data_IF_051139199680
#
_entry.id   IF_051139199680
#
_cell.length_a   1.000
_cell.length_b   1.000
_cell.length_c   1.000
_cell.angle_alpha   90.00
_cell.angle_beta   90.00
_cell.angle_gamma   90.00
#
_symmetry.space_group_name_H-M   'P 1'
#
loop_
_entity.id
_entity.type
_entity.pdbx_description
1 polymer ?
#
# COMPACT_ATOMS: atom_id res chain seq x y z
N UNK A 1 1.84 11.96 10.87
CA UNK A 1 2.74 10.48 10.56
C UNK A 1 2.04 9.71 10.75
N UNK A 2 3.27 8.86 8.97
CA UNK A 2 2.78 7.58 9.57
C UNK A 2 3.91 6.51 10.42
N UNK A 3 2.60 5.79 10.79
CA UNK A 3 3.59 4.66 11.88
C UNK A 3 3.58 2.95 11.17
N UNK A 4 5.18 2.43 10.74
CA UNK A 4 5.30 0.78 10.73
C UNK A 4 4.93 0.02 12.02
N UNK A 5 3.98 -1.11 11.90
CA UNK A 5 3.84 -1.97 12.80
C UNK A 5 4.61 -2.98 12.63
N UNK A 6 4.86 -3.03 11.24
CA UNK A 6 5.78 -4.71 10.99
C UNK A 6 5.61 -4.55 9.25
N UNK A 7 6.86 -4.95 8.66
CA UNK A 7 7.15 -5.39 7.71
C UNK A 7 7.52 -6.83 7.46
N UNK A 8 7.03 -7.18 6.02
CA UNK A 8 7.51 -8.40 5.79
C UNK A 8 7.93 -8.61 4.22
N UNK A 9 8.84 -9.33 3.43
CA UNK A 9 8.56 -9.22 2.05
C UNK A 9 7.64 -10.05 1.42
N UNK A 10 7.11 -10.03 0.72
CA UNK A 10 5.30 -10.79 0.18
C UNK A 10 6.00 -10.50 -1.34
N UNK A 11 5.01 -11.89 -2.00
CA UNK A 11 5.04 -12.08 -3.43
C UNK A 11 3.92 -11.79 -4.37
N UNK A 12 2.97 -11.95 -3.23
CA UNK A 12 1.09 -12.40 -4.00
C UNK A 12 0.42 -11.08 -3.59
N UNK A 13 0.73 -10.18 -2.97
CA UNK A 13 0.04 -8.86 -2.55
C UNK A 13 -0.14 -7.95 -4.49
N UNK A 14 1.32 -8.26 -4.55
CA UNK A 14 1.01 -7.36 -6.10
C UNK A 14 1.51 -8.60 -7.30
N UNK A 15 0.92 -8.71 -8.26
CA UNK A 15 1.20 -9.79 -8.98
C UNK A 15 2.41 -9.49 -9.97
N UNK A 16 3.49 -10.38 -9.90
CA UNK A 16 4.56 -10.23 -10.97
C UNK A 16 5.78 -9.46 -10.01
N UNK A 17 5.56 -8.76 -8.77
CA UNK A 17 6.01 -8.06 -7.94
C UNK A 17 6.90 -8.99 -6.82
N UNK A 18 8.00 -8.56 -6.46
CA UNK A 18 8.73 -8.90 -5.08
C UNK A 18 8.58 -7.71 -4.10
N UNK A 19 7.77 -7.81 -3.20
CA UNK A 19 7.16 -6.40 -2.25
C UNK A 19 7.47 -6.60 -1.14
N UNK A 20 8.13 -5.08 -0.64
CA UNK A 20 8.40 -5.23 1.05
C UNK A 20 7.13 -4.35 1.37
N UNK A 21 6.44 -5.44 2.13
CA UNK A 21 5.03 -4.78 2.66
C UNK A 21 5.16 -4.19 3.63
N UNK A 22 4.75 -2.91 3.78
CA UNK A 22 5.21 -2.36 5.47
C UNK A 22 3.62 -2.19 5.82
N UNK A 23 3.12 -2.75 7.32
CA UNK A 23 1.59 -2.26 7.31
C UNK A 23 1.97 -1.39 8.30
N UNK A 24 0.94 -0.76 8.15
CA UNK A 24 0.63 1.24 8.82
C UNK A 24 -0.33 0.20 9.96
N UNK A 25 -0.13 1.14 10.75
CA UNK A 25 -0.70 1.21 12.25
C UNK A 25 -2.23 2.69 11.78
N UNK A 26 -3.18 2.73 12.68
CA UNK A 26 -3.67 3.41 12.81
C UNK A 26 -4.89 2.90 12.16
N UNK A 27 -5.40 2.26 11.83
CA UNK A 27 -5.96 2.31 10.48
C UNK A 27 -7.55 2.27 11.09
N UNK A 28 -7.97 4.01 10.22
CA UNK A 28 -9.62 4.49 10.25
C UNK A 28 -10.21 3.12 9.99
N UNK A 29 -10.36 2.67 9.11
CA UNK A 29 -11.55 1.74 8.71
C UNK A 29 -12.23 0.58 9.39
N UNK A 30 -11.12 0.24 10.12
CA UNK A 30 -11.88 -0.77 11.46
C UNK A 30 -13.12 -1.92 10.45
N UNK A 31 -12.42 -2.60 9.51
CA UNK A 31 -13.77 -3.46 9.15
C UNK A 31 -13.35 -4.56 9.57
N UNK A 32 -15.26 -4.85 9.70
CA UNK A 32 -15.06 -6.04 10.49
C UNK A 32 -14.98 -7.22 9.67
N UNK A 33 -14.07 -8.24 10.18
CA UNK A 33 -14.11 -9.37 10.03
C UNK A 33 -12.37 -9.34 9.33
N UNK A 34 -11.70 -7.70 9.72
CA UNK A 34 -10.43 -7.83 9.16
C UNK A 34 -9.30 -8.67 9.43
N UNK A 35 -7.98 -8.88 8.97
CA UNK A 35 -7.27 -10.10 9.37
C UNK A 35 -6.16 -9.17 9.61
N UNK A 36 -6.17 -8.00 9.89
CA UNK A 36 -5.18 -7.21 10.55
C UNK A 36 -5.82 -6.21 11.98
N UNK A 37 -6.61 -6.64 12.85
CA UNK A 37 -7.08 -5.75 13.83
C UNK A 37 -6.37 -5.20 14.46
N UNK A 38 -4.95 -5.73 15.10
CA UNK A 38 -3.83 -5.22 15.98
C UNK A 38 -3.27 -3.74 15.37
N UNK A 39 -4.26 -3.21 13.74
CA UNK A 39 -3.29 -1.70 12.78
C UNK A 39 -4.36 -1.03 13.02
N UNK A 40 -5.67 -1.01 13.79
CA UNK A 40 -6.48 -0.40 14.66
C UNK A 40 -5.48 0.79 15.27
N UNK A 41 -5.20 0.33 16.55
CA UNK A 41 -3.98 1.13 17.09
C UNK A 41 -2.94 2.26 16.91
N UNK A 42 -2.76 3.20 17.26
CA UNK A 42 -1.66 3.93 17.16
C UNK A 42 0.00 3.46 17.81
N UNK A 43 0.08 1.95 16.76
CA UNK A 43 1.88 1.52 17.53
C UNK A 43 2.52 1.16 16.55
N UNK A 44 3.92 1.86 16.39
CA UNK A 44 5.11 1.09 15.62
C UNK A 44 5.58 2.09 15.68
N UNK A 45 7.07 2.21 14.84
CA UNK A 45 8.12 3.25 14.59
C UNK A 45 7.41 4.16 13.48
N UNK A 46 7.83 6.04 13.74
CA UNK A 46 7.73 6.38 12.73
C UNK A 46 8.28 6.23 11.46
N UNK A 47 7.65 6.37 10.42
CA UNK A 47 7.78 6.12 9.11
C UNK A 47 8.29 7.75 8.42
N UNK A 48 9.77 7.43 9.22
CA UNK A 48 10.83 8.73 8.65
C UNK A 48 11.44 8.43 7.03
N UNK A 49 11.85 9.93 6.53
CA UNK A 49 12.53 9.32 5.26
C UNK A 49 14.00 8.49 5.46
N UNK A 50 14.37 9.22 6.52
CA UNK A 50 15.32 8.07 7.24
C UNK A 50 15.31 6.48 7.30
N UNK A 51 14.53 6.01 8.29
CA UNK A 51 13.68 5.04 8.56
C UNK A 51 13.36 4.14 7.23
N UNK A 52 12.73 4.80 6.26
CA UNK A 52 12.10 4.07 5.29
C UNK A 52 14.05 3.92 3.71
N UNK A 53 14.83 4.78 4.28
CA UNK A 53 15.87 4.38 3.63
C UNK A 53 16.98 3.62 3.70
N UNK A 54 16.34 3.40 5.26
CA UNK A 54 17.45 2.36 5.99
C UNK A 54 16.79 1.02 5.50
N UNK A 55 15.57 1.00 5.66
CA UNK A 55 14.65 -0.04 5.30
C UNK A 55 14.93 -0.62 3.88
N UNK A 56 14.97 -0.02 2.95
CA UNK A 56 14.56 0.08 1.43
C UNK A 56 16.22 -0.19 1.09
N UNK A 57 17.22 0.33 1.83
CA UNK A 57 18.09 0.19 1.66
C UNK A 57 19.35 -1.40 1.47
N UNK A 58 18.30 -2.00 3.14
CA UNK A 58 18.64 -3.11 3.26
C UNK A 58 18.25 -4.20 2.13
N UNK A 59 16.87 -3.97 1.89
CA UNK A 59 16.28 -4.80 0.83
C UNK A 59 16.55 -4.57 -0.82
N UNK A 60 16.98 -3.67 -0.71
CA UNK A 60 17.18 -2.82 -2.38
C UNK A 60 17.52 -4.24 -3.50
N UNK A 61 18.39 -5.12 -2.66
CA UNK A 61 18.81 -5.79 -4.30
C UNK A 61 17.58 -7.50 -4.12
N UNK A 62 16.60 -6.85 -3.29
CA UNK A 62 15.76 -8.43 -3.28
C UNK A 62 14.39 -8.32 -3.74
N UNK A 63 14.01 -6.46 -3.81
CA UNK A 63 13.02 -6.09 -3.54
C UNK A 63 12.71 -5.44 -5.00
N UNK A 64 11.40 -5.71 -5.58
CA UNK A 64 11.13 -4.57 -6.91
C UNK A 64 10.05 -3.76 -6.67
N UNK A 65 9.00 -3.73 -5.12
CA UNK A 65 8.29 -3.00 -5.32
C UNK A 65 8.15 -2.67 -3.66
N UNK A 66 8.10 -1.62 -3.14
CA UNK A 66 7.45 -0.87 -2.16
C UNK A 66 5.91 -0.91 -1.64
N UNK A 67 5.54 -1.58 -0.66
CA UNK A 67 3.96 -1.64 -0.69
C UNK A 67 3.41 -1.07 0.61
N UNK A 68 2.83 0.04 0.53
CA UNK A 68 2.07 0.66 2.13
C UNK A 68 1.12 -0.11 2.29
N UNK A 69 1.01 -0.92 3.04
CA UNK A 69 -0.25 -1.76 4.08
C UNK A 69 -0.98 -0.62 4.79
N UNK A 70 -2.09 -0.14 4.52
CA UNK A 70 -2.81 0.85 5.10
C UNK A 70 -2.19 2.43 4.92
N UNK A 71 -2.46 2.92 5.96
CA UNK A 71 -2.09 4.80 5.60
C UNK A 71 -3.43 5.41 5.73
N UNK A 72 -4.74 4.91 5.28
CA UNK A 72 -5.54 6.05 5.35
C UNK A 72 -6.31 6.92 6.25
N UNK A 73 -5.27 7.06 7.47
CA UNK A 73 -5.02 7.68 8.35
C UNK A 73 -4.97 9.59 8.05
N UNK A 74 -3.53 9.41 6.60
CA UNK A 74 -2.57 10.51 6.34
C UNK A 74 -2.84 9.95 4.82
N UNK A 75 -3.21 10.23 4.13
CA UNK A 75 -3.63 10.02 2.50
C UNK A 75 -2.24 10.48 1.82
N UNK A 76 -2.24 11.91 2.31
CA UNK A 76 -1.49 12.76 1.43
C UNK A 76 0.00 12.40 1.59
N UNK A 77 0.44 12.12 3.20
CA UNK A 77 1.68 11.35 3.74
C UNK A 77 2.40 9.96 2.66
N UNK A 78 1.27 9.17 2.46
CA UNK A 78 1.42 8.37 1.49
C UNK A 78 1.80 8.82 -0.12
N UNK A 79 1.23 9.54 -0.77
CA UNK A 79 1.93 10.11 -1.81
C UNK A 79 2.88 10.58 -1.93
N UNK A 80 3.50 11.84 -0.53
CA UNK A 80 4.42 12.29 -0.67
C UNK A 80 5.61 11.51 -0.70
N UNK A 81 5.42 10.25 0.46
CA UNK A 81 6.56 9.13 0.57
C UNK A 81 7.00 8.14 -0.78
N UNK A 82 5.46 8.58 -1.47
CA UNK A 82 5.48 7.04 -2.65
C UNK A 82 6.52 7.90 -3.93
N UNK A 83 6.34 9.62 -3.78
CA UNK A 83 6.80 10.46 -4.56
C UNK A 83 8.13 10.47 -4.35
N UNK A 84 9.03 10.57 -3.10
CA UNK A 84 10.20 10.84 -2.48
C UNK A 84 10.78 9.11 -2.72
N UNK A 85 9.76 8.11 -2.64
CA UNK A 85 10.94 7.05 -3.35
C UNK A 85 11.46 6.92 -4.46
N UNK A 86 10.21 6.82 -5.06
CA UNK A 86 10.13 6.78 -6.59
C UNK A 86 11.16 7.99 -7.16
N UNK A 87 11.47 8.63 -6.49
CA UNK A 87 12.94 9.62 -6.97
C UNK A 87 14.15 8.95 -6.27
N UNK A 88 14.20 8.38 -5.50
CA UNK A 88 15.75 8.36 -4.81
C UNK A 88 15.81 6.56 -5.21
N UNK A 89 15.26 5.40 -5.42
CA UNK A 89 14.92 4.15 -6.22
C UNK A 89 14.11 3.93 -7.32
N UNK A 90 14.28 4.73 -8.32
CA UNK A 90 13.94 4.70 -9.41
C UNK A 90 12.89 3.20 -10.32
N UNK A 91 14.32 2.10 -9.95
CA UNK A 91 13.76 0.59 -10.22
C UNK A 91 12.72 0.21 -9.39
N UNK A 92 13.26 0.93 -8.16
CA UNK A 92 11.76 0.03 -7.60
C UNK A 92 10.21 0.83 -7.45
N UNK A 93 8.71 0.02 -7.41
CA UNK A 93 7.72 0.54 -7.66
C UNK A 93 7.29 0.85 -6.54
N UNK A 94 5.98 1.63 -6.68
CA UNK A 94 5.53 2.06 -5.34
C UNK A 94 3.90 1.36 -5.64
N UNK A 95 2.85 0.95 -4.51
CA UNK A 95 2.23 0.10 -4.05
C UNK A 95 1.56 0.65 -3.11
N UNK A 96 -0.05 1.42 -3.02
CA UNK A 96 -0.33 1.35 -1.88
C UNK A 96 -2.20 0.30 -1.64
N UNK A 97 -2.24 -0.16 -0.49
CA UNK A 97 -3.57 -1.02 -0.31
C UNK A 97 -4.53 0.07 0.76
N UNK A 98 -4.99 0.82 -0.10
CA UNK A 98 -6.27 1.76 0.62
C UNK A 98 -7.67 0.96 0.94
N UNK A 99 -8.04 0.79 2.11
CA UNK A 99 -9.52 0.39 2.75
C UNK A 99 -10.49 1.73 1.83
N UNK A 100 -10.14 2.54 1.66
CA UNK A 100 -11.17 3.49 1.02
C UNK A 100 -11.74 3.21 -0.28
N UNK A 101 -12.78 3.49 -0.79
CA UNK A 101 -13.42 3.43 -2.27
C UNK A 101 -12.96 4.07 -2.79
N UNK A 102 -12.03 5.28 -2.89
CA UNK A 102 -11.68 6.34 -3.81
C UNK A 102 -10.63 7.04 -2.75
N UNK A 103 -9.90 7.46 -3.89
CA UNK A 103 -8.69 8.39 -3.29
C UNK A 103 -9.31 10.19 -3.12
N UNK A 104 -8.86 10.52 -2.13
CA UNK A 104 -9.03 11.37 -1.45
C UNK A 104 -8.74 12.82 -2.67
N UNK A 105 -9.24 13.64 -2.70
CA UNK A 105 -9.14 15.03 -3.59
C UNK A 105 -7.43 15.42 -3.64
N UNK A 106 -6.92 15.77 -4.48
CA UNK A 106 -5.77 16.21 -4.87
C UNK A 106 -4.68 15.22 -4.60
N UNK A 107 -4.87 13.86 -4.10
CA UNK A 107 -4.24 12.80 -4.79
C UNK A 107 -3.71 12.45 -6.17
N UNK A 108 -2.30 12.79 -6.42
CA UNK A 108 -1.72 12.38 -7.20
C UNK A 108 -1.64 11.10 -7.57
N UNK A 109 -2.53 10.42 -8.46
CA UNK A 109 -2.31 9.00 -8.45
C UNK A 109 -0.70 8.11 -9.27
N UNK A 110 -0.86 8.91 -9.89
CA UNK A 110 0.96 8.86 -10.99
C UNK A 110 1.65 8.68 -10.01
N UNK A 111 1.71 8.96 -8.92
CA UNK A 111 2.89 8.81 -7.21
C UNK A 111 2.76 7.13 -7.04
N UNK A 112 1.93 6.29 -7.79
CA UNK A 112 2.17 4.94 -7.23
C UNK A 112 1.83 4.60 -8.47
N UNK A 113 2.51 2.98 -8.90
CA UNK A 113 2.97 2.27 -9.91
C UNK A 113 1.33 1.01 -9.83
N UNK A 114 0.78 1.02 -8.05
CA UNK A 114 0.10 -0.28 -8.35
C UNK A 114 -0.95 0.57 -7.02
N UNK A 115 -2.40 0.15 -7.08
CA UNK A 115 -3.27 1.02 -6.23
C UNK A 115 -4.18 -0.23 -5.96
N UNK A 116 -4.55 -0.34 -4.94
CA UNK A 116 -5.98 -1.14 -4.51
C UNK A 116 -6.93 -0.30 -3.34
N UNK A 117 -8.17 -0.39 -3.80
CA UNK A 117 -9.07 0.29 -3.12
C UNK A 117 -10.20 -0.77 -2.53
N UNK A 118 -11.18 0.02 -2.09
CA UNK A 118 -12.22 -0.81 -1.03
C UNK A 118 -11.40 -1.20 0.18
N UNK A 119 -12.76 -1.49 0.85
CA UNK A 119 -12.84 -1.85 2.33
C UNK A 119 -12.78 -3.62 2.06
N UNK A 120 -12.24 -4.07 3.48
CA UNK A 120 -12.61 -5.47 3.43
C UNK A 120 -14.36 -5.99 3.86
N UNK A 121 -15.48 -6.47 3.29
CA UNK A 121 -16.38 -6.59 3.44
C UNK A 121 -16.26 -8.35 3.49
N UNK A 122 -16.36 -9.01 4.76
CA UNK A 122 -16.23 -10.08 4.95
C UNK A 122 -16.88 -11.07 4.06
N UNK A 123 -18.62 -10.69 3.77
CA UNK A 123 -19.16 -11.39 2.92
C UNK A 123 -19.08 -11.30 1.49
N UNK A 124 -18.31 -10.41 1.08
CA UNK A 124 -17.77 -10.17 -0.48
C UNK A 124 -16.27 -10.89 -0.72
N UNK A 125 -15.87 -11.21 0.85
CA UNK A 125 -14.12 -11.71 0.52
C UNK A 125 -13.22 -10.40 -0.02
N UNK A 126 -12.10 -10.95 -0.25
CA UNK A 126 -10.68 -10.30 -0.64
C UNK A 126 -10.28 -9.98 -1.97
N UNK A 127 -9.56 -9.57 -2.21
CA UNK A 127 -8.93 -10.07 -3.78
C UNK A 127 -9.30 -10.70 -4.27
N UNK A 128 -8.93 -11.69 -3.61
CA UNK A 128 -9.03 -13.10 -4.74
C UNK A 128 -10.32 -14.15 -4.51
N UNK A 129 -11.44 -13.28 -4.07
CA UNK A 129 -12.78 -13.66 -4.51
C UNK A 129 -13.34 -13.35 -5.55
N UNK A 130 -14.32 -14.18 -6.34
CA UNK A 130 -14.82 -13.53 -8.02
C UNK A 130 -16.06 -12.03 -7.21
N UNK A 131 -16.66 -12.51 -5.50
CA UNK A 131 -17.38 -11.55 -5.41
C UNK A 131 -16.91 -10.31 -4.63
N UNK A 132 -15.61 -9.93 -4.87
CA UNK A 132 -15.07 -8.60 -4.27
C UNK A 132 -15.17 -7.45 -4.55
N UNK A 133 -15.52 -6.22 -3.26
CA UNK A 133 -15.84 -5.04 -3.89
C UNK A 133 -14.30 -4.56 -3.98
N UNK A 134 -13.25 -5.17 -3.84
CA UNK A 134 -12.12 -4.63 -3.59
C UNK A 134 -11.35 -4.87 -4.98
N UNK A 135 -10.63 -3.72 -5.50
CA UNK A 135 -9.99 -3.57 -6.92
C UNK A 135 -8.57 -3.18 -6.77
N UNK A 136 -7.84 -3.65 -7.68
CA UNK A 136 -6.42 -3.65 -7.45
C UNK A 136 -6.56 -2.84 -9.43
N UNK A 137 -5.32 -1.88 -9.01
CA UNK A 137 -4.66 -1.21 -10.37
C UNK A 137 -3.77 -1.01 -10.54
N UNK A 138 -3.41 -1.09 -12.02
CA UNK A 138 -2.02 -0.79 -12.50
C UNK A 138 -2.01 0.55 -12.72
N UNK A 139 -1.02 1.25 -12.34
CA UNK A 139 -0.66 2.74 -12.84
C UNK A 139 -0.02 3.27 -13.78
N UNK A 140 -0.01 3.60 -15.31
CA UNK A 140 0.87 4.20 -16.06
C UNK A 140 1.65 5.33 -15.73
N UNK A 141 2.48 6.05 -16.21
CA UNK A 141 3.14 6.96 -15.86
C UNK A 141 2.35 8.44 -16.12
N UNK A 142 1.46 8.15 -17.23
CA UNK A 142 0.30 9.17 -17.56
C UNK A 142 -0.76 9.35 -16.47
N UNK A 143 -1.19 8.26 -15.08
CA UNK A 143 -2.29 8.11 -14.36
C UNK A 143 -2.87 7.37 -14.67
N UNK A 144 -3.09 6.59 -16.03
CA UNK A 144 -4.12 5.38 -16.57
C UNK A 144 -4.25 4.69 -15.61
N UNK A 145 -5.62 4.24 -15.05
CA UNK A 145 -5.68 3.11 -14.03
C UNK A 145 -6.05 1.95 -14.80
N UNK A 146 -5.56 0.98 -14.99
CA UNK A 146 -6.12 -0.20 -15.21
C UNK A 146 -6.03 -2.01 -14.61
N UNK A 147 -7.42 -2.13 -14.21
CA UNK A 147 -7.44 -3.05 -13.00
C UNK A 147 -6.95 -4.41 -13.44
N UNK A 148 -6.20 -4.84 -12.50
CA UNK A 148 -5.73 -6.71 -12.74
C UNK A 148 -6.42 -6.85 -11.54
N UNK A 149 -6.51 -8.67 -11.90
CA UNK A 149 -6.65 -9.93 -11.55
C UNK A 149 -5.61 -10.47 -10.55
N UNK A 150 -5.88 -10.93 -9.01
CA UNK A 150 -5.33 -11.67 -8.70
C UNK A 150 -6.00 -13.11 -8.83
N UNK A 151 -4.93 -13.84 -9.50
CA UNK A 151 -5.33 -15.65 -9.85
C UNK A 151 -4.69 -16.43 -8.21
#
# INVERSE_FOLDING_TARGET
>A
MLKCYSYDIVCQEIPDEISLAVNISCCPNRCPGCHSPWLWSDEGQDMTQEMLAALIGKYSAAITCFCFMGGDAEPMEVMRLSQWIKMTWPDIKTAWYSGKDALPDGFEVNSLDYLKLGPYIEALGGLKSPDTNQRLYRISDEGEMTRIYIK
#
